data_IF_525099858397
#
_entry.id   IF_525099858397
#
_cell.length_a   1.000
_cell.length_b   1.000
_cell.length_c   1.000
_cell.angle_alpha   90.00
_cell.angle_beta   90.00
_cell.angle_gamma   90.00
#
_symmetry.space_group_name_H-M   'P 1'
#
loop_
_entity.id
_entity.type
_entity.pdbx_description
1 polymer ?
#
# COMPACT_ATOMS: atom_id res chain seq x y z
N UNK A 1 -49.47 47.95 -42.04
CA UNK A 1 -49.21 49.29 -42.11
C UNK A 1 -47.65 49.44 -42.01
N UNK A 2 -46.88 48.84 -43.58
CA UNK A 2 -46.11 50.00 -44.26
C UNK A 2 -44.83 50.40 -43.66
N UNK A 3 -43.89 50.11 -43.81
CA UNK A 3 -43.01 50.07 -45.13
C UNK A 3 -41.66 49.81 -44.38
N UNK A 4 -40.72 49.75 -45.17
CA UNK A 4 -39.93 49.27 -46.39
C UNK A 4 -38.34 49.44 -46.01
N UNK A 5 -37.47 48.98 -46.89
CA UNK A 5 -35.83 48.48 -46.76
C UNK A 5 -35.49 50.00 -48.05
N UNK A 6 -34.57 50.46 -47.97
CA UNK A 6 -33.50 49.68 -49.08
C UNK A 6 -31.52 49.87 -48.17
N UNK A 7 -31.00 48.66 -48.71
CA UNK A 7 -30.11 48.90 -49.53
C UNK A 7 -28.95 49.52 -49.92
N UNK A 8 -27.79 48.75 -49.70
CA UNK A 8 -26.77 49.35 -51.13
C UNK A 8 -25.41 48.46 -50.75
N UNK A 9 -24.82 47.49 -51.87
CA UNK A 9 -23.67 47.03 -51.58
C UNK A 9 -22.83 47.86 -52.00
N UNK A 10 -20.86 47.78 -51.95
CA UNK A 10 -20.10 47.93 -52.93
C UNK A 10 -18.84 47.34 -51.90
N UNK A 11 -17.48 46.86 -52.41
CA UNK A 11 -17.35 45.69 -53.39
C UNK A 11 -15.82 45.37 -53.42
N UNK A 12 -15.43 44.10 -53.80
CA UNK A 12 -14.40 43.58 -53.54
C UNK A 12 -13.10 44.47 -53.61
N UNK A 13 -12.02 43.80 -52.57
CA UNK A 13 -10.54 43.78 -53.35
C UNK A 13 -9.47 42.85 -52.56
N UNK A 14 -8.61 42.36 -53.09
CA UNK A 14 -8.28 40.75 -52.71
C UNK A 14 -6.92 41.04 -51.43
N UNK A 15 -7.30 40.12 -50.66
CA UNK A 15 -6.26 39.66 -49.46
C UNK A 15 -4.76 39.00 -50.08
N UNK A 16 -3.83 40.09 -49.50
CA UNK A 16 -2.48 39.17 -50.01
C UNK A 16 -2.08 38.23 -49.22
N UNK A 17 -1.18 37.30 -50.06
CA UNK A 17 -0.62 36.12 -49.59
C UNK A 17 0.39 36.43 -48.45
N UNK A 18 0.53 35.06 -47.62
CA UNK A 18 2.06 35.70 -46.31
C UNK A 18 3.16 34.48 -47.37
N UNK A 19 4.16 35.00 -46.30
CA UNK A 19 5.39 33.95 -47.39
C UNK A 19 5.39 32.51 -46.88
N UNK A 20 5.59 31.50 -47.08
CA UNK A 20 6.36 30.63 -46.73
C UNK A 20 7.29 30.73 -46.20
N UNK A 21 7.16 29.60 -44.45
CA UNK A 21 8.35 29.59 -43.81
C UNK A 21 8.90 28.30 -43.75
N UNK A 22 9.88 27.80 -44.53
CA UNK A 22 10.92 26.83 -44.61
C UNK A 22 11.14 25.89 -43.30
N UNK A 23 10.33 24.60 -43.42
CA UNK A 23 10.69 23.79 -42.19
C UNK A 23 11.68 23.40 -41.82
N UNK A 24 12.02 23.13 -40.40
CA UNK A 24 12.77 22.70 -39.27
C UNK A 24 12.54 22.01 -38.19
N UNK A 25 11.70 21.58 -37.78
CA UNK A 25 11.37 21.16 -35.96
C UNK A 25 11.23 19.74 -35.80
N UNK A 26 12.07 19.09 -35.89
CA UNK A 26 11.85 17.68 -35.20
C UNK A 26 10.81 17.78 -34.14
N UNK A 27 10.18 16.70 -34.54
CA UNK A 27 9.19 16.46 -34.07
C UNK A 27 9.44 15.93 -32.22
N UNK A 28 9.02 16.73 -31.17
CA UNK A 28 9.17 16.36 -30.09
C UNK A 28 7.81 15.54 -29.80
N UNK A 29 7.91 13.91 -29.27
CA UNK A 29 6.79 13.42 -28.67
C UNK A 29 6.42 14.84 -27.49
N UNK A 30 4.81 15.19 -28.01
CA UNK A 30 3.85 15.70 -26.88
C UNK A 30 3.47 14.94 -25.74
N UNK A 31 4.45 15.16 -24.75
CA UNK A 31 3.97 14.89 -23.68
C UNK A 31 2.38 15.24 -23.57
N UNK A 32 1.70 14.10 -23.72
CA UNK A 32 0.30 13.92 -23.52
C UNK A 32 -0.18 14.49 -21.50
N UNK A 33 -0.83 14.39 -21.11
CA UNK A 33 -1.19 15.35 -19.96
C UNK A 33 -0.75 15.91 -18.55
N UNK A 34 0.07 16.96 -18.99
CA UNK A 34 -0.13 17.55 -17.87
C UNK A 34 -1.47 17.83 -16.83
N UNK A 35 -1.44 16.51 -16.00
CA UNK A 35 -2.32 17.43 -14.86
C UNK A 35 -2.39 18.16 -14.24
N UNK A 36 -3.88 18.72 -13.77
CA UNK A 36 -3.46 20.00 -12.79
C UNK A 36 -2.89 19.80 -11.71
N UNK A 37 -1.96 21.02 -11.23
CA UNK A 37 -1.44 20.42 -10.09
C UNK A 37 -2.13 20.11 -8.77
N UNK A 38 -2.05 18.88 -7.94
CA UNK A 38 -2.47 18.30 -7.00
C UNK A 38 -2.77 19.16 -6.46
N UNK A 39 -4.65 19.48 -6.76
CA UNK A 39 -4.98 20.52 -5.86
C UNK A 39 -5.11 18.99 -4.38
N UNK A 40 -4.55 19.89 -3.18
CA UNK A 40 -4.76 19.20 -2.18
C UNK A 40 -5.93 18.87 -1.31
N UNK A 41 -6.04 17.24 -2.21
CA UNK A 41 -7.71 16.16 -1.19
C UNK A 41 -6.70 16.44 -0.35
N UNK A 42 -7.99 16.63 0.63
CA UNK A 42 -7.70 16.53 2.11
C UNK A 42 -7.85 15.66 2.45
N UNK A 43 -8.00 14.52 2.60
CA UNK A 43 -7.95 12.84 2.86
C UNK A 43 -7.26 12.12 2.17
N UNK A 44 -6.36 13.02 1.38
CA UNK A 44 -4.96 12.42 0.36
C UNK A 44 -4.19 13.00 1.85
N UNK A 45 -3.54 13.78 1.28
CA UNK A 45 -2.66 15.10 2.02
C UNK A 45 -2.55 15.16 3.37
N UNK A 46 -1.90 15.33 3.61
CA UNK A 46 -1.82 16.52 5.19
C UNK A 46 -0.78 17.44 4.84
N UNK A 47 0.31 16.97 4.31
CA UNK A 47 0.80 18.49 3.45
C UNK A 47 1.15 17.59 2.08
N UNK A 48 1.48 18.78 1.17
CA UNK A 48 1.90 18.34 -0.14
C UNK A 48 2.52 19.83 -0.37
N UNK A 49 3.37 19.65 -1.44
CA UNK A 49 4.74 20.38 -2.03
C UNK A 49 4.71 19.95 -3.65
N UNK A 50 5.57 21.36 -4.00
CA UNK A 50 6.01 20.35 -5.29
C UNK A 50 7.44 21.04 -5.81
N UNK A 51 8.36 20.18 -5.47
CA UNK A 51 7.92 18.88 -4.44
C UNK A 51 8.17 19.41 -3.22
N UNK A 52 7.66 18.65 -1.89
CA UNK A 52 7.71 19.15 -0.18
C UNK A 52 9.08 18.88 -0.05
N UNK A 53 9.76 18.15 -0.16
CA UNK A 53 10.98 17.80 0.09
C UNK A 53 12.08 17.80 -1.32
N UNK A 54 12.79 18.31 -1.91
CA UNK A 54 13.23 18.22 -3.02
C UNK A 54 14.48 16.57 -2.74
N UNK A 55 14.62 15.84 -4.12
CA UNK A 55 15.99 14.73 -4.06
C UNK A 55 16.72 15.38 -3.85
N UNK A 56 17.96 15.01 -2.86
CA UNK A 56 19.17 15.47 -2.80
C UNK A 56 20.25 15.84 -3.85
N UNK A 57 20.17 14.53 -4.59
CA UNK A 57 20.88 13.99 -5.50
C UNK A 57 20.21 13.67 -6.98
N UNK A 58 20.89 13.57 -8.00
CA UNK A 58 19.92 12.30 -8.82
C UNK A 58 20.39 11.13 -8.69
N UNK A 59 20.15 9.88 -9.17
CA UNK A 59 20.07 8.40 -8.77
C UNK A 59 19.10 7.63 -9.52
N UNK A 60 18.86 6.35 -9.36
CA UNK A 60 18.25 5.68 -9.87
C UNK A 60 16.50 5.84 -9.67
N UNK A 61 16.25 7.07 -8.64
CA UNK A 61 14.70 7.37 -8.56
C UNK A 61 14.35 8.61 -9.35
N UNK A 62 15.57 9.03 -9.96
CA UNK A 62 15.33 10.41 -10.66
C UNK A 62 13.78 10.61 -11.43
N UNK A 63 13.18 11.88 -10.92
CA UNK A 63 12.14 11.89 -11.46
C UNK A 63 10.49 10.96 -11.40
N UNK A 64 10.99 10.47 -9.95
CA UNK A 64 9.95 9.39 -9.00
C UNK A 64 9.25 10.36 -8.38
N UNK A 65 8.43 10.36 -7.56
CA UNK A 65 7.20 11.33 -6.39
C UNK A 65 6.89 10.37 -5.64
N UNK A 66 7.20 10.99 -4.54
CA UNK A 66 6.75 9.50 -3.27
C UNK A 66 5.85 10.40 -2.49
N UNK A 67 5.17 9.58 -2.12
CA UNK A 67 3.59 9.67 -1.21
C UNK A 67 4.33 9.09 0.47
N UNK A 68 4.99 10.15 1.70
CA UNK A 68 5.24 9.37 2.50
C UNK A 68 3.96 9.49 3.63
N UNK A 69 3.68 8.22 4.09
CA UNK A 69 3.00 8.21 4.80
C UNK A 69 3.14 8.22 6.37
N UNK A 70 2.37 9.22 6.68
CA UNK A 70 2.14 10.31 8.17
C UNK A 70 2.06 9.62 9.48
N UNK A 71 3.36 8.46 9.05
CA UNK A 71 3.97 7.62 10.38
C UNK A 71 5.39 7.75 10.49
N UNK A 72 5.86 8.86 9.28
CA UNK A 72 7.50 8.61 9.16
C UNK A 72 8.08 10.25 9.30
N UNK A 73 8.82 10.00 9.84
CA UNK A 73 9.78 11.73 9.64
C UNK A 73 9.96 12.31 8.74
N UNK A 74 9.57 13.44 8.63
CA UNK A 74 10.36 14.39 7.41
C UNK A 74 10.14 15.70 8.11
N UNK A 75 11.80 15.94 7.72
CA UNK A 75 12.60 16.99 8.47
C UNK A 75 11.68 17.95 8.06
N UNK A 76 11.47 19.20 9.03
CA UNK A 76 10.33 20.34 9.60
C UNK A 76 9.12 19.90 9.72
N UNK A 77 8.72 18.63 9.83
CA UNK A 77 7.32 18.39 9.96
C UNK A 77 7.09 17.76 11.16
N UNK A 78 6.12 17.79 12.18
CA UNK A 78 5.55 16.67 13.10
C UNK A 78 5.00 15.53 12.39
N UNK A 79 4.68 14.30 13.14
CA UNK A 79 4.31 13.10 12.66
C UNK A 79 2.35 13.28 13.24
N UNK A 80 1.61 13.28 12.84
CA UNK A 80 0.51 13.41 12.80
C UNK A 80 -0.36 12.08 13.19
N UNK A 81 0.38 10.70 12.55
CA UNK A 81 -0.54 10.13 12.51
C UNK A 81 -1.67 9.55 12.86
N UNK A 82 -2.55 10.32 11.80
CA UNK A 82 -3.94 10.01 11.12
C UNK A 82 -4.72 10.80 12.65
N UNK A 83 -4.51 11.44 13.34
CA UNK A 83 -5.05 11.99 14.38
C UNK A 83 -5.05 13.91 14.99
N UNK A 84 -6.00 14.53 15.12
CA UNK A 84 -5.11 16.15 15.35
C UNK A 84 -4.83 16.44 16.17
N UNK A 85 -5.58 15.54 17.57
CA UNK A 85 -4.97 15.95 18.80
C UNK A 85 -3.59 15.64 19.75
N UNK A 86 -2.85 14.57 18.50
CA UNK A 86 -1.57 13.73 18.53
C UNK A 86 -1.24 14.83 17.65
N UNK A 87 -1.09 14.91 16.59
CA UNK A 87 -0.39 16.20 15.52
C UNK A 87 -0.22 17.43 16.45
N UNK A 88 -1.14 18.18 17.21
CA UNK A 88 -0.68 19.61 17.60
C UNK A 88 0.32 18.90 19.31
N UNK A 89 0.07 18.12 19.92
CA UNK A 89 1.44 17.82 20.67
C UNK A 89 2.52 16.89 20.03
N UNK A 90 2.76 16.05 19.02
CA UNK A 90 4.05 15.88 18.38
C UNK A 90 5.23 16.71 17.66
N UNK A 91 5.84 16.57 18.57
CA UNK A 91 7.42 16.93 17.83
C UNK A 91 7.65 17.57 16.46
N UNK A 92 8.10 18.38 16.13
CA UNK A 92 8.96 18.78 14.78
C UNK A 92 10.00 18.16 14.57
N UNK A 93 10.30 17.16 13.66
CA UNK A 93 11.11 16.06 13.50
C UNK A 93 12.23 17.35 12.90
N UNK A 94 13.71 16.63 13.08
CA UNK A 94 14.75 17.13 13.04
C UNK A 94 15.60 16.83 12.18
N UNK A 95 15.25 15.32 11.80
CA UNK A 95 15.86 14.41 10.47
C UNK A 95 14.65 13.69 9.79
N UNK A 96 14.53 13.11 8.60
CA UNK A 96 13.81 12.28 8.06
C UNK A 96 14.33 11.11 8.70
N UNK A 97 13.26 9.92 8.63
CA UNK A 97 12.93 8.61 9.10
C UNK A 97 14.02 7.77 7.91
N UNK A 98 14.95 6.99 8.16
CA UNK A 98 16.01 6.22 7.41
C UNK A 98 15.20 6.15 6.10
N UNK A 99 14.21 5.28 5.88
CA UNK A 99 13.81 4.93 4.32
C UNK A 99 13.03 6.28 3.96
N UNK A 100 13.09 7.58 4.17
CA UNK A 100 12.48 8.69 3.70
C UNK A 100 14.22 9.24 2.97
N UNK A 101 15.23 8.95 3.80
CA UNK A 101 16.37 9.18 3.26
C UNK A 101 17.01 8.34 2.43
N UNK A 102 16.98 7.74 2.49
CA UNK A 102 17.17 6.24 1.11
C UNK A 102 16.80 6.83 -0.07
N UNK A 103 15.35 7.06 -0.02
CA UNK A 103 14.26 7.39 -1.29
C UNK A 103 14.65 9.17 -1.60
N UNK A 104 15.18 9.99 -0.88
CA UNK A 104 15.69 11.21 -1.34
C UNK A 104 17.17 11.28 -1.92
N UNK A 105 17.96 10.14 -1.28
CA UNK A 105 19.46 10.04 -1.64
C UNK A 105 19.64 9.61 -3.42
N UNK A 106 18.53 7.93 -3.25
CA UNK A 106 18.26 7.86 -4.99
C UNK A 106 17.43 8.67 -5.86
N UNK A 107 17.53 9.75 -5.23
CA UNK A 107 16.81 10.81 -6.18
C UNK A 107 15.20 11.14 -7.01
N UNK A 108 14.63 10.47 -5.70
CA UNK A 108 13.02 10.71 -5.58
C UNK A 108 12.69 12.04 -5.21
N UNK A 109 11.82 12.95 -5.23
CA UNK A 109 11.32 13.31 -4.72
C UNK A 109 10.15 13.32 -3.50
N UNK A 110 9.95 13.75 -2.42
CA UNK A 110 8.99 13.60 -1.27
C UNK A 110 8.11 14.51 -2.08
N UNK A 111 6.44 14.37 -2.76
CA UNK A 111 5.17 15.36 -3.20
C UNK A 111 4.50 16.09 -1.45
N UNK A 112 4.51 14.80 -0.61
CA UNK A 112 3.87 15.24 0.33
C UNK A 112 3.62 13.98 1.43
N UNK A 113 2.84 14.81 2.86
CA UNK A 113 3.00 13.46 3.81
C UNK A 113 1.15 13.18 3.80
N UNK A 114 1.23 12.22 3.22
CA UNK A 114 -0.11 11.28 3.24
C UNK A 114 -0.69 10.92 4.35
N UNK A 115 -1.89 10.91 4.47
CA UNK A 115 -2.81 10.71 5.48
C UNK A 115 -2.95 9.41 5.69
N UNK A 116 -3.06 8.70 6.77
CA UNK A 116 -3.33 7.19 7.21
C UNK A 116 -4.57 7.20 8.45
N UNK A 117 -5.39 5.75 8.09
CA UNK A 117 -5.80 5.43 9.31
C UNK A 117 -5.36 6.12 10.84
N UNK A 118 -6.27 6.44 11.67
CA UNK A 118 -5.95 6.75 12.90
C UNK A 118 -5.37 5.64 13.88
N UNK A 119 -3.90 6.38 13.92
CA UNK A 119 -2.60 5.76 14.94
C UNK A 119 -2.66 4.58 14.10
N UNK A 120 -2.48 4.27 12.80
CA UNK A 120 -2.12 3.30 11.78
C UNK A 120 -3.39 2.04 12.71
N UNK A 121 -4.45 2.09 13.12
CA UNK A 121 -4.99 0.89 13.33
C UNK A 121 -6.09 1.20 12.47
N UNK A 122 -6.58 0.28 11.46
CA UNK A 122 -7.07 0.00 11.02
C UNK A 122 -6.99 -0.42 9.08
N UNK A 123 -8.15 -0.80 8.43
CA UNK A 123 -7.59 -1.81 7.01
C UNK A 123 -8.43 -1.25 5.90
N UNK A 124 -9.62 -0.28 6.40
CA UNK A 124 -10.25 -0.02 5.77
C UNK A 124 -10.22 1.57 4.95
N UNK A 125 -9.27 2.34 5.50
CA UNK A 125 -8.84 3.76 4.76
C UNK A 125 -9.53 4.69 5.08
N UNK A 126 -10.73 4.78 6.01
CA UNK A 126 -11.47 5.19 7.05
C UNK A 126 -10.98 6.00 7.90
N UNK A 127 -10.72 7.17 8.49
CA UNK A 127 -10.65 8.08 9.14
C UNK A 127 -11.11 9.10 9.94
N UNK A 128 -12.26 8.89 10.99
CA UNK A 128 -12.78 10.20 11.48
C UNK A 128 -12.70 11.48 11.48
N UNK A 129 -11.59 11.34 11.54
CA UNK A 129 -10.99 13.02 11.68
C UNK A 129 -10.85 13.69 10.32
N UNK A 130 -10.72 12.72 9.34
CA UNK A 130 -10.16 13.01 7.88
C UNK A 130 -10.56 12.40 6.48
N UNK A 131 -12.07 11.59 6.66
CA UNK A 131 -12.30 11.13 6.01
C UNK A 131 -11.55 9.73 5.13
N UNK A 132 -12.55 10.01 3.88
CA UNK A 132 -12.08 8.21 3.34
C UNK A 132 -11.05 9.15 1.82
N UNK A 133 -9.72 8.79 1.89
CA UNK A 133 -9.20 9.06 0.39
C UNK A 133 -9.76 8.10 -0.91
N UNK A 134 -9.84 8.62 -2.12
CA UNK A 134 -10.69 7.95 -2.90
C UNK A 134 -9.59 6.73 -3.26
N UNK A 135 -10.74 5.89 -3.93
CA UNK A 135 -10.17 4.98 -4.66
C UNK A 135 -10.48 5.26 -6.31
N UNK A 136 -9.61 5.22 -6.79
CA UNK A 136 -10.07 5.79 -8.60
C UNK A 136 -10.41 4.07 -9.22
N UNK A 137 -9.83 2.74 -8.66
CA UNK A 137 -9.73 1.69 -9.07
C UNK A 137 -10.82 0.95 -8.91
N UNK A 138 -11.64 1.74 -8.01
CA UNK A 138 -13.54 1.20 -6.91
C UNK A 138 -14.10 2.76 -6.89
N UNK A 139 -14.08 3.36 -8.05
CA UNK A 139 -15.40 4.24 -7.28
C UNK A 139 -16.06 4.37 -6.17
N UNK A 140 -16.26 5.10 -5.52
CA UNK A 140 -17.26 5.35 -4.10
C UNK A 140 -17.13 4.08 -2.99
N UNK A 141 -15.94 3.23 -3.25
CA UNK A 141 -15.50 2.59 -2.45
C UNK A 141 -14.11 2.97 -1.26
N UNK A 142 -13.97 2.13 -0.65
CA UNK A 142 -12.47 2.42 0.48
C UNK A 142 -11.09 1.68 -0.30
N UNK A 143 -10.45 2.82 -0.01
CA UNK A 143 -9.06 2.36 -0.70
C UNK A 143 -8.40 1.32 -0.12
N UNK A 144 -8.39 0.52 1.61
CA UNK A 144 -8.01 0.20 1.75
C UNK A 144 -7.00 0.72 2.84
N UNK A 145 -6.70 0.58 4.13
CA UNK A 145 -5.76 1.09 4.68
C UNK A 145 -4.59 0.13 6.01
N UNK A 146 -3.67 0.72 6.86
CA UNK A 146 -4.07 2.10 6.56
C UNK A 146 -2.83 3.08 6.21
N UNK A 147 -2.35 1.99 5.25
CA UNK A 147 -1.52 3.11 4.19
C UNK A 147 -2.73 3.61 3.31
N UNK A 148 -3.48 4.12 2.95
CA UNK A 148 -4.62 4.42 3.00
C UNK A 148 -4.36 5.80 1.52
N UNK A 149 -4.06 7.20 2.11
CA UNK A 149 -3.28 8.20 1.69
C UNK A 149 -2.41 8.25 0.82
N UNK A 150 -1.37 6.95 1.11
CA UNK A 150 -0.13 7.00 -0.06
C UNK A 150 -0.32 5.57 -1.13
N UNK A 151 -1.49 4.82 -0.68
CA UNK A 151 -2.20 3.84 -1.78
C UNK A 151 -3.12 4.86 -3.06
N UNK A 152 -3.96 5.44 -2.10
CA UNK A 152 -4.80 6.98 -2.59
C UNK A 152 -4.05 7.92 -3.84
N UNK A 153 -2.79 8.43 -3.26
CA UNK A 153 -2.19 9.36 -4.39
C UNK A 153 -1.18 9.01 -5.46
N UNK A 154 -1.12 7.47 -5.08
CA UNK A 154 -0.42 6.55 -6.05
C UNK A 154 -1.32 6.15 -6.97
N UNK A 155 -2.27 5.35 -6.53
CA UNK A 155 -3.42 5.41 -7.65
C UNK A 155 -4.39 5.96 -8.68
N UNK A 156 -4.24 7.46 -8.19
CA UNK A 156 -4.68 8.72 -8.59
C UNK A 156 -3.72 9.47 -9.49
N UNK A 157 -2.34 8.44 -9.22
CA UNK A 157 -1.30 9.62 -10.21
C UNK A 157 -0.44 10.73 -9.68
N UNK A 158 -1.16 10.80 -8.14
CA UNK A 158 -0.72 12.18 -7.86
C UNK A 158 0.89 11.87 -7.22
N UNK A 159 1.46 10.87 -7.28
CA UNK A 159 2.72 10.31 -6.50
C UNK A 159 3.09 9.00 -7.61
N UNK A 160 4.06 8.30 -7.77
CA UNK A 160 4.43 7.45 -8.03
C UNK A 160 4.94 6.07 -7.16
N UNK A 161 5.54 6.77 -6.00
CA UNK A 161 5.95 6.07 -4.73
C UNK A 161 4.95 6.11 -3.92
N UNK A 162 4.17 4.79 -3.35
CA UNK A 162 3.60 5.04 -1.48
C UNK A 162 4.67 4.47 -0.68
N UNK A 163 5.01 5.59 0.27
CA UNK A 163 6.00 4.57 1.37
C UNK A 163 4.91 4.35 2.35
N UNK A 164 5.02 3.10 2.98
CA UNK A 164 4.02 3.09 4.12
C UNK A 164 4.36 2.13 5.26
N UNK A 165 3.25 2.02 6.07
CA UNK A 165 4.11 0.44 6.84
C UNK A 165 2.66 -0.90 6.82
N UNK A 166 3.20 -2.04 7.12
CA UNK A 166 2.43 -3.28 6.99
C UNK A 166 2.63 -4.08 8.21
N UNK A 167 1.98 -4.08 9.14
CA UNK A 167 1.45 -4.12 10.89
C UNK A 167 1.50 -6.11 10.19
N UNK A 168 0.30 -5.19 9.66
CA UNK A 168 -0.98 -7.11 9.65
C UNK A 168 -2.24 -6.34 8.37
N UNK A 169 -1.07 -6.34 7.44
CA UNK A 169 -1.95 -5.91 6.62
C UNK A 169 -2.21 -4.67 5.58
N UNK A 170 -1.55 -3.65 6.53
CA UNK A 170 -1.44 -2.16 6.06
C UNK A 170 -1.05 -1.62 4.72
N UNK A 171 -0.35 -2.22 3.86
CA UNK A 171 0.01 -1.85 2.43
C UNK A 171 -0.57 -2.98 1.59
N UNK A 172 -0.73 -4.10 2.09
CA UNK A 172 -1.09 -5.28 1.18
C UNK A 172 -2.46 -4.81 0.91
N UNK A 173 -3.74 -5.19 2.05
CA UNK A 173 -4.79 -4.39 1.96
C UNK A 173 -4.88 -3.34 0.68
N UNK A 174 -4.74 -2.34 0.75
CA UNK A 174 -4.69 -1.00 -0.20
C UNK A 174 -4.38 -1.02 -1.80
N UNK A 175 -2.98 -1.86 -1.47
CA UNK A 175 -2.57 -2.53 -2.62
C UNK A 175 -3.49 -3.41 -3.34
N UNK A 176 -3.88 -4.26 -2.59
CA UNK A 176 -5.11 -4.89 -3.55
C UNK A 176 -6.68 -4.32 -3.83
N UNK A 177 -6.73 -3.39 -3.31
CA UNK A 177 -7.81 -2.61 -2.99
C UNK A 177 -7.93 -1.56 -3.89
N UNK A 178 -6.70 -0.66 -4.89
CA UNK A 178 -6.48 -0.08 -5.27
C UNK A 178 -5.64 -0.46 -6.62
N UNK A 179 -5.28 -1.97 -6.66
CA UNK A 179 -4.75 -2.69 -8.33
C UNK A 179 -3.35 -2.40 -8.55
N UNK A 180 -2.78 -1.99 -7.36
CA UNK A 180 -1.13 -1.32 -7.72
C UNK A 180 -0.64 -2.71 -7.17
N UNK A 181 0.77 -2.63 -7.16
CA UNK A 181 2.10 -3.44 -6.69
C UNK A 181 2.41 -2.83 -4.94
N UNK A 182 2.86 -4.04 -4.44
CA UNK A 182 3.46 -3.79 -3.00
C UNK A 182 4.65 -5.19 -2.51
N UNK A 183 5.48 -4.55 -2.11
CA UNK A 183 6.52 -4.80 -1.39
C UNK A 183 6.02 -5.00 0.55
N UNK A 184 5.78 -6.39 1.33
CA UNK A 184 6.00 -5.99 2.74
C UNK A 184 7.65 -7.04 2.80
N UNK A 185 8.16 -6.64 3.30
CA UNK A 185 9.85 -6.99 3.54
C UNK A 185 9.57 -7.90 4.40
N UNK A 186 10.87 -8.97 4.79
CA UNK A 186 11.16 -9.61 5.79
C UNK A 186 10.79 -8.09 7.04
N UNK A 187 10.39 -8.69 8.36
CA UNK A 187 10.77 -7.80 9.34
C UNK A 187 12.08 -7.65 9.57
N UNK A 188 12.23 -6.49 10.32
CA UNK A 188 13.55 -6.14 10.31
C UNK A 188 14.44 -5.68 9.58
N UNK A 189 14.58 -5.95 8.31
CA UNK A 189 14.97 -5.92 6.77
C UNK A 189 15.46 -4.63 6.71
N UNK A 190 14.46 -4.15 6.68
CA UNK A 190 14.75 -2.46 6.42
C UNK A 190 14.51 -1.88 7.83
N UNK A 191 15.25 -0.90 8.09
CA UNK A 191 15.19 0.07 9.07
C UNK A 191 13.90 1.11 9.37
N UNK A 192 13.31 0.80 10.53
CA UNK A 192 12.01 1.53 11.10
C UNK A 192 12.44 2.82 11.33
N UNK A 193 13.67 3.25 12.08
CA UNK A 193 14.26 4.59 12.17
C UNK A 193 13.33 5.68 12.10
N UNK A 194 13.00 6.66 12.99
CA UNK A 194 12.60 7.41 12.28
C UNK A 194 10.49 7.15 12.37
N UNK A 195 10.22 6.18 12.21
CA UNK A 195 8.81 5.86 11.92
C UNK A 195 7.91 5.88 13.58
N UNK A 196 7.00 6.01 14.04
CA UNK A 196 6.07 5.70 15.08
C UNK A 196 5.40 4.43 14.47
N UNK A 197 5.87 3.78 15.64
CA UNK A 197 5.49 2.02 15.90
C UNK A 197 3.84 2.05 15.74
N UNK A 198 2.91 0.21 15.32
CA UNK A 198 1.66 0.31 16.05
C UNK A 198 1.87 -0.85 16.83
N UNK A 199 2.86 -1.88 16.25
CA UNK A 199 3.20 -3.55 17.16
C UNK A 199 4.47 -3.59 16.46
N UNK A 200 5.67 -3.07 16.55
CA UNK A 200 7.36 -3.62 16.27
C UNK A 200 7.36 -5.02 16.00
N UNK A 201 7.00 -5.84 16.99
CA UNK A 201 7.39 -7.31 16.37
C UNK A 201 6.57 -7.46 15.35
N UNK A 202 5.82 -7.06 14.38
CA UNK A 202 5.32 -7.24 13.44
C UNK A 202 5.22 -6.15 12.08
N UNK A 203 6.23 -4.74 12.55
CA UNK A 203 5.64 -3.78 12.01
C UNK A 203 6.94 -3.69 10.60
N UNK A 204 7.00 -3.35 9.58
CA UNK A 204 7.81 -3.26 8.32
C UNK A 204 7.58 -1.98 7.55
N UNK A 205 8.56 -1.11 7.28
CA UNK A 205 8.66 -0.31 5.99
C UNK A 205 8.26 -0.59 5.00
N UNK A 206 7.03 -0.26 4.23
CA UNK A 206 6.80 -1.03 3.03
C UNK A 206 6.46 -0.24 2.36
N UNK A 207 6.23 -0.49 0.55
CA UNK A 207 5.79 0.02 -0.62
C UNK A 207 5.18 -0.28 -1.20
N UNK A 208 4.48 0.20 -1.97
CA UNK A 208 3.59 0.31 -3.13
C UNK A 208 3.88 1.22 -4.64
N UNK A 209 3.75 0.70 -5.65
CA UNK A 209 4.04 1.32 -7.01
C UNK A 209 2.70 1.00 -7.77
N UNK A 210 2.26 1.81 -9.08
CA UNK A 210 1.59 2.07 -10.08
C UNK A 210 2.27 0.44 -11.04
N UNK A 211 3.78 0.36 -11.04
CA UNK A 211 4.15 -0.66 -12.20
C UNK A 211 5.40 -1.54 -11.19
N UNK A 212 5.45 -2.90 -12.27
CA UNK A 212 6.09 -4.19 -11.05
C UNK A 212 7.57 -3.07 -10.93
N UNK A 213 8.20 -2.61 -12.42
CA UNK A 213 9.21 -2.06 -12.92
C UNK A 213 9.37 -1.07 -11.82
N UNK A 214 8.97 -0.11 -11.45
CA UNK A 214 9.24 0.82 -10.38
C UNK A 214 9.23 0.14 -8.94
N UNK A 215 8.63 -1.00 -8.73
CA UNK A 215 8.39 -1.62 -7.48
C UNK A 215 9.98 -2.48 -7.62
N UNK A 216 10.30 -2.66 -8.35
CA UNK A 216 12.04 -3.31 -8.44
C UNK A 216 13.27 -2.37 -8.07
N UNK A 217 12.84 -1.19 -8.83
CA UNK A 217 13.64 0.06 -8.41
C UNK A 217 13.63 0.70 -7.06
N UNK A 218 12.90 0.66 -6.67
CA UNK A 218 12.35 1.04 -4.97
C UNK A 218 12.83 -0.11 -4.41
N UNK A 219 12.54 -1.34 -4.47
CA UNK A 219 13.30 -2.36 -3.60
C UNK A 219 14.91 -2.13 -3.82
N UNK A 220 15.54 -2.00 -4.41
CA UNK A 220 17.34 -2.17 -5.10
C UNK A 220 17.88 -1.03 -3.99
N UNK A 221 16.82 0.27 -3.53
CA UNK A 221 17.35 1.20 -3.25
C UNK A 221 16.70 0.79 -1.23
N UNK A 222 15.63 0.01 -1.19
CA UNK A 222 15.29 0.35 0.39
C UNK A 222 16.11 -1.18 1.27
N UNK A 223 16.07 -2.06 0.11
CA UNK A 223 16.70 -3.75 0.77
C UNK A 223 18.28 -3.89 0.38
N UNK A 224 18.78 -4.20 1.62
CA UNK A 224 19.85 -4.70 1.86
C UNK A 224 20.67 -5.34 0.45
N UNK A 225 21.58 -5.20 0.27
CA UNK A 225 22.27 -6.13 -1.34
C UNK A 225 22.67 -7.59 -0.90
N UNK A 226 21.46 -8.20 -0.96
CA UNK A 226 21.91 -9.77 -0.54
C UNK A 226 21.39 -10.89 -2.00
N UNK A 227 22.02 -11.32 -1.89
CA UNK A 227 21.69 -12.95 -2.89
C UNK A 227 20.84 -13.73 -2.20
N UNK A 228 19.61 -13.27 -3.24
CA UNK A 228 18.40 -14.66 -2.68
C UNK A 228 18.58 -15.59 -3.56
N UNK A 229 17.83 -16.79 -3.39
CA UNK A 229 17.87 -17.74 -4.01
C UNK A 229 16.72 -17.43 -5.09
N UNK A 230 16.26 -17.72 -6.11
CA UNK A 230 15.30 -17.60 -7.14
C UNK A 230 14.20 -18.24 -6.61
N UNK A 231 13.08 -17.32 -7.50
CA UNK A 231 11.37 -18.28 -6.75
C UNK A 231 11.59 -19.26 -8.21
N UNK A 232 11.46 -20.69 -7.51
CA UNK A 232 11.57 -22.22 -8.62
C UNK A 232 10.07 -22.63 -8.36
N UNK A 233 9.48 -21.88 -7.68
CA UNK A 233 8.01 -22.63 -7.99
C UNK A 233 6.71 -21.81 -7.29
N UNK A 234 5.80 -22.26 -7.26
CA UNK A 234 4.38 -21.26 -6.64
C UNK A 234 3.95 -22.45 -5.72
N UNK A 235 3.19 -22.58 -4.91
CA UNK A 235 1.76 -23.32 -4.19
C UNK A 235 1.08 -22.38 -4.14
N UNK A 236 -0.02 -22.84 -4.90
CA UNK A 236 -1.63 -22.24 -4.40
C UNK A 236 -1.93 -23.04 -3.43
N UNK A 237 -1.98 -21.69 -2.06
CA UNK A 237 -2.84 -22.46 -1.01
C UNK A 237 -4.53 -22.50 -1.00
N UNK A 238 -4.73 -23.98 -1.94
CA UNK A 238 -6.04 -23.81 -2.19
C UNK A 238 -7.37 -23.77 -1.13
N UNK A 239 -7.18 -23.85 0.36
CA UNK A 239 -7.87 -23.60 1.74
C UNK A 239 -7.86 -22.23 1.83
N UNK A 240 -6.82 -21.19 1.65
CA UNK A 240 -6.98 -19.83 1.64
C UNK A 240 -7.73 -19.22 0.88
N UNK A 241 -7.65 -20.16 -0.81
CA UNK A 241 -8.38 -19.52 -1.76
C UNK A 241 -10.39 -19.52 -1.04
N UNK A 242 -10.33 -20.42 -0.49
CA UNK A 242 -11.94 -20.59 0.46
C UNK A 242 -12.76 -19.61 0.80
N UNK A 243 -11.42 -18.65 1.33
CA UNK A 243 -12.21 -17.53 2.67
C UNK A 243 -12.57 -16.25 1.47
N UNK A 244 -12.22 -15.57 0.35
CA UNK A 244 -12.24 -15.58 -0.81
C UNK A 244 -13.79 -15.52 -1.17
N UNK A 245 -14.49 -14.16 -1.46
CA UNK A 245 -16.29 -14.73 -2.16
C UNK A 245 -16.03 -15.60 -3.58
N UNK A 246 -17.12 -16.83 -3.19
CA UNK A 246 -17.20 -17.75 -4.37
C UNK A 246 -16.80 -17.36 -5.69
N UNK A 247 -17.69 -16.12 -6.36
CA UNK A 247 -17.52 -15.76 -7.10
C UNK A 247 -15.90 -15.48 -7.84
N UNK A 248 -15.20 -15.07 -6.69
CA UNK A 248 -13.79 -14.55 -7.08
C UNK A 248 -12.67 -15.87 -7.44
N UNK A 249 -13.10 -17.27 -6.36
CA UNK A 249 -11.97 -18.11 -6.25
C UNK A 249 -11.43 -18.33 -7.60
N UNK A 250 -11.85 -18.85 -8.66
CA UNK A 250 -11.88 -19.41 -10.24
C UNK A 250 -11.25 -17.98 -10.59
N UNK A 251 -11.75 -17.27 -11.03
CA UNK A 251 -10.84 -16.19 -11.62
C UNK A 251 -9.09 -15.91 -10.78
N UNK A 252 -9.19 -15.94 -9.42
CA UNK A 252 -8.28 -15.53 -8.72
C UNK A 252 -7.19 -16.66 -8.80
N UNK A 253 -7.69 -17.89 -9.04
CA UNK A 253 -6.95 -19.36 -9.62
C UNK A 253 -6.48 -18.96 -10.87
N UNK A 254 -7.19 -18.61 -11.63
CA UNK A 254 -6.39 -18.40 -13.30
C UNK A 254 -5.22 -17.41 -13.34
N UNK A 255 -5.81 -16.20 -12.39
CA UNK A 255 -4.82 -15.35 -12.55
C UNK A 255 -3.31 -15.73 -11.40
N UNK A 256 -3.60 -16.58 -10.86
CA UNK A 256 -2.25 -17.29 -10.17
C UNK A 256 -1.36 -18.08 -11.53
N UNK A 257 -2.20 -19.22 -12.32
CA UNK A 257 -1.87 -19.54 -13.14
C UNK A 257 -1.19 -18.72 -14.08
N UNK A 258 -2.05 -17.60 -14.51
CA UNK A 258 -1.44 -16.59 -15.55
C UNK A 258 0.09 -15.68 -14.67
N UNK A 259 -0.01 -15.80 -13.53
CA UNK A 259 1.44 -15.48 -12.80
C UNK A 259 2.25 -16.42 -13.06
N UNK A 260 2.01 -17.58 -12.75
CA UNK A 260 3.13 -18.73 -12.70
C UNK A 260 4.06 -18.59 -14.48
N UNK A 261 3.26 -18.85 -14.85
CA UNK A 261 3.70 -18.99 -16.43
C UNK A 261 4.24 -16.94 -16.78
N UNK A 262 4.03 -16.20 -16.43
CA UNK A 262 4.79 -14.79 -16.41
C UNK A 262 5.86 -15.22 -15.97
N UNK A 263 6.42 -15.76 -14.57
CA UNK A 263 7.26 -15.75 -14.08
C UNK A 263 7.98 -17.46 -14.34
N UNK A 264 7.58 -18.17 -15.51
CA UNK A 264 7.99 -19.19 -16.05
C UNK A 264 8.87 -20.28 -14.63
N UNK A 265 7.57 -20.56 -14.03
CA UNK A 265 7.96 -21.24 -12.55
C UNK A 265 6.46 -22.19 -12.60
N UNK A 266 6.80 -23.32 -11.97
CA UNK A 266 5.66 -24.28 -12.04
C UNK A 266 4.84 -23.84 -11.12
N UNK A 267 3.37 -24.13 -11.22
CA UNK A 267 2.69 -23.30 -9.83
C UNK A 267 1.88 -24.84 -9.48
N UNK A 268 1.95 -25.51 -8.19
CA UNK A 268 0.95 -26.60 -7.29
C UNK A 268 -0.19 -26.20 -6.88
N UNK A 269 -1.31 -27.04 -6.76
CA UNK A 269 -2.09 -26.90 -6.17
C UNK A 269 -1.86 -27.70 -4.57
N UNK A 270 -1.96 -27.08 -3.98
CA UNK A 270 -1.76 -27.30 -2.59
C UNK A 270 -2.29 -26.87 -1.51
N UNK A 271 -3.43 -27.76 -0.38
CA UNK A 271 -4.08 -27.52 0.89
C UNK A 271 -2.24 -26.79 1.59
N UNK A 272 -2.48 -25.60 2.10
CA UNK A 272 -1.57 -25.00 3.02
C UNK A 272 -1.53 -25.55 4.44
N UNK A 273 -2.80 -26.03 5.07
CA UNK A 273 -2.84 -26.69 6.30
C UNK A 273 -3.25 -25.15 6.98
N UNK A 274 -3.12 -24.02 6.54
CA UNK A 274 -3.01 -22.86 7.23
C UNK A 274 -4.30 -22.38 8.20
N UNK A 275 -4.93 -22.83 6.92
CA UNK A 275 -6.98 -22.69 7.86
C UNK A 275 -6.85 -23.53 8.87
N UNK A 276 -6.32 -24.48 9.15
CA UNK A 276 -6.89 -24.88 10.42
C UNK A 276 -6.29 -24.11 11.92
N UNK A 277 -5.37 -23.39 11.20
CA UNK A 277 -4.88 -22.69 12.36
C UNK A 277 -5.03 -21.02 12.19
N UNK A 278 -5.45 -20.50 11.22
CA UNK A 278 -5.85 -18.99 10.83
C UNK A 278 -6.19 -17.96 12.43
N UNK A 279 -7.56 -18.64 12.96
CA UNK A 279 -8.37 -17.95 14.26
C UNK A 279 -6.99 -17.72 15.09
N UNK A 280 -6.30 -19.12 16.10
CA UNK A 280 -5.00 -19.11 16.39
C UNK A 280 -3.84 -18.02 16.82
N UNK A 281 -3.89 -18.05 15.04
CA UNK A 281 -2.64 -17.25 15.05
C UNK A 281 -3.31 -15.91 15.13
N UNK A 282 -4.33 -15.31 14.26
CA UNK A 282 -5.18 -13.90 14.25
C UNK A 282 -4.92 -13.73 15.34
N UNK A 283 -5.67 -14.52 16.64
CA UNK A 283 -5.68 -13.81 17.87
C UNK A 283 -4.84 -13.55 18.48
N UNK A 284 -3.35 -14.46 18.29
CA UNK A 284 -1.70 -14.66 19.06
C UNK A 284 -1.45 -13.21 18.63
N UNK A 285 -1.72 -12.62 17.25
CA UNK A 285 -1.39 -11.73 16.52
C UNK A 285 -2.12 -9.82 17.53
N UNK A 286 -3.29 -10.22 17.37
CA UNK A 286 -4.16 -9.39 17.92
C UNK A 286 -3.61 -8.95 19.72
N UNK A 287 -3.45 -10.10 20.46
CA UNK A 287 -2.79 -10.01 22.06
C UNK A 287 -1.51 -9.36 22.14
N UNK A 288 -0.48 -9.86 20.58
CA UNK A 288 0.54 -8.97 20.95
C UNK A 288 1.01 -7.66 20.77
N UNK A 289 -0.40 -7.10 19.73
CA UNK A 289 -0.19 -6.10 18.67
C UNK A 289 -1.17 -4.94 20.00
N UNK A 290 -2.07 -5.38 20.74
CA UNK A 290 -2.65 -4.69 21.78
C UNK A 290 -1.62 -4.51 22.93
N UNK A 291 -0.61 -5.34 23.41
CA UNK A 291 0.14 -5.00 24.30
C UNK A 291 0.99 -3.56 23.70
N UNK A 292 1.82 -4.07 22.66
CA UNK A 292 2.47 -3.15 22.48
C UNK A 292 1.71 -2.09 21.46
N UNK A 293 1.10 -1.75 21.12
CA UNK A 293 -0.26 -0.27 20.88
C UNK A 293 0.17 0.36 22.39
N UNK A 294 -0.39 -0.55 23.52
CA UNK A 294 -0.63 0.40 24.75
C UNK A 294 0.68 0.56 25.29
N UNK A 295 2.01 -0.48 25.22
CA UNK A 295 3.49 0.43 25.91
C UNK A 295 3.74 1.40 24.86
N UNK A 296 3.29 1.78 23.51
CA UNK A 296 3.35 3.15 22.83
C UNK A 296 2.33 4.28 23.03
N UNK A 297 1.46 3.59 22.76
CA UNK A 297 0.37 4.89 22.99
C UNK A 297 -0.75 5.11 24.19
N UNK A 298 -0.02 3.95 25.35
CA UNK A 298 -1.29 4.17 26.13
C UNK A 298 -1.69 5.13 26.93
N UNK A 299 -0.05 5.94 27.44
CA UNK A 299 -0.16 7.53 28.49
C UNK A 299 -0.72 8.29 27.54
N UNK A 300 -0.56 8.41 25.94
CA UNK A 300 -1.40 9.39 25.64
C UNK A 300 -2.65 9.31 25.84
N UNK A 301 -3.05 7.97 25.14
CA UNK A 301 -4.39 7.48 25.18
C UNK A 301 -5.23 7.64 26.72
N UNK A 302 -4.68 7.85 27.68
CA UNK A 302 -5.12 7.75 29.51
C UNK A 302 -4.91 9.71 28.94
N UNK A 303 -4.46 10.65 28.46
CA UNK A 303 -4.75 11.72 28.86
C UNK A 303 -5.74 12.06 27.25
N UNK A 304 -6.03 11.70 26.37
CA UNK A 304 -6.67 12.15 25.60
C UNK A 304 -7.65 11.10 24.85
N UNK A 305 -8.09 10.33 25.27
CA UNK A 305 -9.22 8.98 25.31
C UNK A 305 -10.20 9.70 24.13
N UNK A 306 -11.33 10.93 24.71
CA UNK A 306 -11.74 11.71 24.04
C UNK A 306 -11.44 12.17 22.52
N UNK A 307 -10.12 12.41 22.11
CA UNK A 307 -9.83 12.58 20.94
C UNK A 307 -9.50 11.77 19.61
N UNK A 308 -9.81 10.47 20.59
CA UNK A 308 -9.77 9.35 20.50
C UNK A 308 -10.93 8.14 19.31
N UNK A 309 -11.29 7.98 18.18
CA UNK A 309 -12.30 7.49 17.74
C UNK A 309 -11.91 5.73 19.17
N UNK A 310 -13.90 5.69 19.00
CA UNK A 310 -13.90 4.41 20.33
C UNK A 310 -13.34 3.22 19.86
N UNK A 311 -13.19 2.85 18.53
CA UNK A 311 -12.06 1.56 17.88
C UNK A 311 -11.11 1.35 18.04
N UNK A 312 -10.42 2.33 18.17
CA UNK A 312 -8.95 2.83 18.14
C UNK A 312 -8.49 2.83 19.30
N UNK A 313 -9.57 3.92 20.01
CA UNK A 313 -9.11 3.82 22.03
C UNK A 313 -9.52 2.49 22.70
N UNK A 314 -10.22 1.91 22.44
CA UNK A 314 -11.34 0.41 22.81
C UNK A 314 -9.43 -0.84 22.32
N UNK A 315 -9.01 -0.85 21.02
CA UNK A 315 -7.89 -1.43 20.78
C UNK A 315 -6.75 -1.66 21.46
N UNK A 316 -6.24 -0.08 22.04
CA UNK A 316 -4.95 0.13 22.72
C UNK A 316 -5.37 -0.20 24.02
N UNK A 317 -6.52 0.19 24.33
CA UNK A 317 -6.56 -0.06 25.90
C UNK A 317 -7.27 -2.21 26.42
N UNK A 318 -7.37 -2.54 24.90
CA UNK A 318 -7.37 -4.18 25.33
C UNK A 318 -5.67 -4.27 25.93
N UNK A 319 -4.65 -4.17 25.06
CA UNK A 319 -3.43 -3.78 26.21
C UNK A 319 -2.88 -3.96 27.78
N UNK A 320 -3.46 -2.76 28.39
CA UNK A 320 -3.38 -2.18 29.15
C UNK A 320 -3.10 -3.59 30.52
N UNK A 321 -4.08 -4.02 30.84
CA UNK A 321 -4.19 -5.34 31.95
C UNK A 321 -3.92 -6.96 31.60
N UNK A 322 -3.24 -7.09 29.93
CA UNK A 322 -3.15 -8.50 29.36
C UNK A 322 -2.47 -9.40 30.33
N UNK A 323 -3.38 -10.27 30.40
CA UNK A 323 -3.01 -11.61 31.66
C UNK A 323 -1.43 -11.93 31.26
N UNK A 324 -0.87 -12.31 32.06
CA UNK A 324 1.44 -12.69 31.67
C UNK A 324 0.35 -14.21 30.59
N UNK A 325 -0.33 -14.87 31.30
CA UNK A 325 -0.56 -16.39 30.56
C UNK A 325 -1.06 -16.27 29.12
N UNK A 326 -2.05 -15.45 28.78
CA UNK A 326 -2.37 -15.21 27.96
C UNK A 326 -1.07 -14.64 26.82
N UNK A 327 -0.56 -13.47 27.48
CA UNK A 327 0.58 -12.77 26.73
C UNK A 327 1.73 -14.34 26.10
N UNK A 328 1.96 -15.18 27.25
CA UNK A 328 3.00 -16.10 26.76
C UNK A 328 1.96 -16.93 25.95
N UNK A 329 0.91 -17.67 26.05
CA UNK A 329 0.13 -18.56 24.93
C UNK A 329 0.00 -17.74 23.48
N UNK A 330 0.31 -16.26 23.26
CA UNK A 330 0.34 -15.71 22.21
C UNK A 330 2.02 -15.71 22.09
N UNK A 331 2.91 -15.66 22.40
CA UNK A 331 4.22 -15.55 22.28
C UNK A 331 4.56 -17.03 21.52
N UNK A 332 3.87 -18.25 22.05
CA UNK A 332 4.20 -19.48 22.14
C UNK A 332 3.34 -19.93 20.66
N UNK A 333 2.19 -19.36 20.17
CA UNK A 333 1.87 -19.67 19.10
C UNK A 333 2.41 -19.00 17.98
N UNK A 334 3.04 -17.87 17.92
CA UNK A 334 3.83 -17.21 17.02
C UNK A 334 4.90 -17.80 16.98
N UNK A 335 5.31 -18.29 18.11
CA UNK A 335 6.79 -19.50 17.46
C UNK A 335 6.61 -20.64 16.96
N UNK A 336 5.38 -21.43 16.85
CA UNK A 336 4.77 -21.99 16.34
C UNK A 336 4.56 -22.11 15.19
N UNK A 337 4.13 -21.11 14.90
CA UNK A 337 3.11 -20.49 13.21
C UNK A 337 4.83 -20.26 12.28
N UNK A 338 5.72 -19.37 12.95
CA UNK A 338 7.06 -19.13 12.56
C UNK A 338 7.86 -20.89 12.09
N UNK A 339 7.63 -21.73 12.77
CA UNK A 339 8.46 -22.89 12.73
C UNK A 339 7.06 -23.73 11.48
N UNK A 340 6.19 -23.50 11.91
CA UNK A 340 4.82 -24.48 10.65
C UNK A 340 5.30 -23.80 9.20
N UNK A 341 5.21 -22.46 8.77
CA UNK A 341 5.23 -21.64 7.85
C UNK A 341 6.70 -21.61 7.20
N UNK A 342 7.96 -22.04 7.91
CA UNK A 342 9.52 -22.00 7.49
C UNK A 342 9.38 -23.75 6.72
N UNK A 343 8.76 -24.44 7.32
CA UNK A 343 8.34 -26.03 6.62
C UNK A 343 7.70 -25.89 5.70
N UNK A 344 6.25 -25.08 5.32
CA UNK A 344 5.59 -24.79 3.95
C UNK A 344 5.87 -24.12 3.23
N UNK A 345 6.82 -23.22 3.21
CA UNK A 345 7.45 -22.39 2.51
C UNK A 345 9.09 -21.93 2.63
N UNK A 346 10.09 -23.47 2.34
CA UNK A 346 11.27 -23.34 2.23
C UNK A 346 11.95 -22.31 0.56
N UNK A 347 12.88 -22.27 1.14
CA UNK A 347 13.32 -20.70 0.35
C UNK A 347 13.09 -21.63 -1.78
N UNK A 348 13.39 -20.89 -2.69
CA UNK A 348 13.14 -21.24 -3.59
C UNK A 348 11.62 -21.66 -4.15
N UNK A 349 10.60 -21.11 -2.95
CA UNK A 349 9.31 -21.49 -2.70
C UNK A 349 8.46 -19.88 -2.77
N UNK A 350 7.53 -19.84 -3.20
CA UNK A 350 6.15 -18.63 -3.18
C UNK A 350 4.50 -19.31 -3.12
N UNK A 351 4.42 -19.41 -1.46
CA UNK A 351 2.97 -19.63 -1.34
C UNK A 351 1.59 -18.63 -2.07
N UNK A 352 1.28 -19.10 -2.79
CA UNK A 352 -0.09 -17.85 -3.50
C UNK A 352 -1.19 -18.05 -2.95
N UNK A 353 -2.43 -16.89 -2.47
CA UNK A 353 -3.35 -17.19 -1.99
C UNK A 353 -3.88 -15.24 -2.04
N UNK A 354 -4.87 -15.20 -2.03
CA UNK A 354 -5.86 -13.92 -2.45
C UNK A 354 -5.14 -12.92 -1.21
N UNK A 355 -4.79 -11.80 -1.77
CA UNK A 355 -4.35 -10.50 -0.67
C UNK A 355 -5.77 -10.06 -0.16
N UNK A 356 -6.69 -10.16 -0.14
CA UNK A 356 -8.12 -9.98 0.19
C UNK A 356 -9.56 -10.46 -0.38
N UNK A 357 -10.13 -10.87 0.62
CA UNK A 357 -11.46 -11.94 0.25
C UNK A 357 -11.93 -11.34 -0.87
N UNK A 358 -12.22 -10.25 -0.72
CA UNK A 358 -13.41 -9.11 -1.62
C UNK A 358 -12.80 -8.06 -2.23
N UNK A 359 -13.57 -7.38 -3.61
CA UNK A 359 -12.87 -6.21 -3.77
C UNK A 359 -13.53 -5.63 -2.86
N UNK A 360 -12.96 -4.42 -2.86
CA UNK A 360 -12.89 -3.03 -2.11
C UNK A 360 -14.50 -3.07 -1.59
N UNK A 361 -15.05 -2.51 -0.07
CA UNK A 361 -16.52 -2.63 -0.07
C UNK A 361 -16.47 -1.06 -0.52
N UNK A 362 -18.32 -0.98 0.12
CA UNK A 362 -18.30 0.60 0.06
C UNK A 362 -18.00 0.95 1.42
N UNK A 363 -18.25 2.30 1.72
CA UNK A 363 -17.90 2.85 2.89
C UNK A 363 -19.47 2.71 3.69
N UNK A 364 -19.89 2.10 5.56
CA UNK A 364 -20.06 1.83 6.06
C UNK A 364 -20.47 0.36 6.59
N UNK A 365 -21.23 0.09 7.67
CA UNK A 365 -21.49 -1.40 8.28
C UNK A 365 -20.62 -2.41 7.59
N UNK A 366 -20.61 -2.91 6.35
CA UNK A 366 -19.63 -3.56 5.68
C UNK A 366 -18.59 -3.62 5.90
N UNK A 367 -17.67 -2.83 5.49
CA UNK A 367 -16.50 -2.69 6.34
C UNK A 367 -16.38 -2.49 7.20
N UNK A 368 -16.63 -1.87 8.46
CA UNK A 368 -16.66 -2.24 10.20
C UNK A 368 -17.31 -3.42 10.52
N UNK A 369 -17.89 -4.33 9.62
CA UNK A 369 -18.47 -5.94 9.97
C UNK A 369 -17.55 -6.47 10.29
N UNK A 370 -17.68 -7.20 11.73
CA UNK A 370 -16.54 -8.38 12.34
C UNK A 370 -16.39 -9.78 10.99
N UNK A 371 -17.21 -9.95 10.09
CA UNK A 371 -16.84 -11.11 9.43
C UNK A 371 -15.98 -10.69 8.21
N UNK A 372 -16.18 -9.49 7.78
CA UNK A 372 -14.94 -9.15 6.49
C UNK A 372 -13.82 -8.62 7.17
N UNK A 373 -13.46 -8.09 8.32
CA UNK A 373 -12.29 -7.83 8.84
C UNK A 373 -11.46 -8.97 9.31
N UNK A 374 -12.76 -10.10 9.73
CA UNK A 374 -12.00 -11.71 10.08
C UNK A 374 -11.34 -12.09 9.35
N UNK A 375 -11.89 -12.52 8.13
CA UNK A 375 -11.39 -13.42 6.94
C UNK A 375 -10.20 -12.33 6.04
N UNK A 376 -10.60 -10.86 6.12
CA UNK A 376 -9.51 -10.36 6.04
C UNK A 376 -8.02 -10.70 6.49
N UNK A 377 -7.99 -10.63 8.12
CA UNK A 377 -7.03 -11.27 9.02
C UNK A 377 -6.74 -12.75 8.86
N UNK A 378 -7.39 -13.54 8.54
CA UNK A 378 -7.27 -14.86 8.00
C UNK A 378 -6.15 -14.76 7.07
N UNK A 379 -6.70 -13.68 5.73
CA UNK A 379 -5.69 -13.89 4.90
C UNK A 379 -3.96 -13.15 4.93
N UNK A 380 -4.19 -12.28 6.20
CA UNK A 380 -2.92 -11.64 6.33
C UNK A 380 -2.12 -12.08 7.39
N UNK A 381 -2.80 -12.58 8.31
CA UNK A 381 -2.13 -13.04 9.95
C UNK A 381 -0.72 -14.00 9.65
N UNK A 382 -0.66 -15.41 8.49
CA UNK A 382 0.09 -15.65 8.58
C UNK A 382 1.43 -15.40 8.38
N UNK A 383 1.75 -14.66 7.20
CA UNK A 383 3.18 -13.78 6.63
C UNK A 383 3.65 -12.78 7.82
N UNK A 384 2.51 -11.97 8.76
CA UNK A 384 2.84 -11.27 9.81
C UNK A 384 3.27 -11.69 10.83
N UNK A 385 2.59 -12.55 11.34
CA UNK A 385 3.21 -13.46 12.81
C UNK A 385 4.19 -13.92 12.10
N UNK A 386 4.81 -14.77 11.04
CA UNK A 386 5.80 -15.28 11.08
C UNK A 386 6.65 -14.07 10.12
N UNK A 387 6.91 -13.19 10.07
CA UNK A 387 7.88 -11.80 9.70
C UNK A 387 7.96 -11.86 8.08
N UNK A 388 7.32 -13.08 7.37
CA UNK A 388 7.71 -13.27 5.69
C UNK A 388 7.44 -12.01 4.98
N UNK A 389 8.38 -11.48 4.04
CA UNK A 389 8.21 -10.81 2.62
C UNK A 389 6.74 -11.46 1.81
N UNK A 390 6.16 -10.60 1.61
CA UNK A 390 5.05 -10.70 0.44
C UNK A 390 5.02 -9.63 -0.81
N UNK A 391 5.01 -10.20 -1.76
CA UNK A 391 4.59 -9.58 -2.75
C UNK A 391 3.05 -9.27 -3.21
N UNK A 392 2.53 -8.20 -2.81
CA UNK A 392 1.39 -7.92 -3.58
C UNK A 392 0.87 -7.70 -4.85
N UNK A 393 0.44 -8.03 -6.06
CA UNK A 393 0.03 -8.03 -7.53
C UNK A 393 -1.28 -7.45 -7.89
N UNK A 394 -1.76 -7.20 -9.10
CA UNK A 394 -3.19 -7.34 -9.26
C UNK A 394 -3.14 -8.73 -9.67
N UNK A 395 -4.33 -9.51 -9.54
CA UNK A 395 -5.34 -10.47 -9.57
C UNK A 395 -6.13 -10.29 -10.09
N UNK A 396 -7.49 -10.18 -10.12
CA UNK A 396 -8.48 -10.06 -10.91
C UNK A 396 -9.25 -8.73 -10.80
N UNK A 397 -9.92 -8.21 -11.94
CA UNK A 397 -11.17 -7.03 -11.84
C UNK A 397 -12.11 -7.50 -12.46
N UNK A 398 -13.38 -7.24 -11.16
CA UNK A 398 -14.55 -7.34 -11.49
C UNK A 398 -15.21 -6.06 -11.65
N UNK A 399 -16.78 -6.20 -11.49
CA UNK A 399 -17.44 -4.98 -11.41
C UNK A 399 -17.62 -3.91 -10.04
N UNK A 400 -16.73 -5.13 -9.07
CA UNK A 400 -16.62 -4.22 -7.67
C UNK A 400 -15.40 -3.51 -7.41
N UNK A 401 -14.40 -3.97 -8.76
CA UNK A 401 -13.44 -3.22 -8.25
C UNK A 401 -11.73 -4.34 -8.45
N UNK A 402 -10.80 -3.78 -8.29
CA UNK A 402 -9.52 -5.22 -8.02
C UNK A 402 -9.34 -6.15 -7.00
N UNK A 403 -8.87 -7.35 -7.25
CA UNK A 403 -8.75 -8.03 -5.88
C UNK A 403 -7.37 -8.45 -6.16
N UNK A 404 -6.87 -7.93 -4.96
CA UNK A 404 -4.99 -8.94 -5.24
C UNK A 404 -4.73 -10.76 -5.54
N UNK A 405 -3.57 -11.27 -6.24
CA UNK A 405 -2.79 -11.75 -4.95
C UNK A 405 -1.98 -11.43 -4.11
N UNK A 406 -1.33 -12.70 -3.31
CA UNK A 406 -0.33 -12.58 -2.55
C UNK A 406 0.74 -13.31 -2.78
N UNK A 407 2.06 -13.25 -2.95
CA UNK A 407 3.26 -13.97 -2.85
C UNK A 407 4.01 -14.17 -1.89
N UNK A 408 3.68 -15.05 -1.04
CA UNK A 408 4.39 -14.98 0.92
C UNK A 408 5.42 -16.03 0.11
N UNK A 409 6.67 -15.75 0.47
CA UNK A 409 8.09 -16.35 0.59
C UNK A 409 8.91 -16.36 1.73
N UNK A 410 9.81 -17.58 1.29
CA UNK A 410 10.37 -17.37 2.96
C UNK A 410 11.33 -16.14 3.65
N UNK A 411 11.31 -16.33 4.51
CA UNK A 411 12.58 -15.23 4.81
C UNK A 411 13.65 -14.75 4.12
N UNK A 412 13.85 -13.74 3.97
CA UNK A 412 15.06 -13.14 2.97
C UNK A 412 15.23 -13.28 2.01
N UNK A 413 13.86 -13.81 1.09
CA UNK A 413 13.28 -13.95 -0.21
C UNK A 413 13.02 -12.54 -1.25
N UNK A 414 13.05 -11.47 -0.39
CA UNK A 414 12.52 -10.35 -0.63
C UNK A 414 13.29 -9.79 -2.04
N UNK A 415 14.37 -10.11 -2.52
CA UNK A 415 14.83 -9.59 -3.43
C UNK A 415 14.79 -10.93 -5.20
N UNK A 416 14.56 -12.14 -4.41
CA UNK A 416 13.62 -12.89 -5.50
C UNK A 416 12.61 -12.45 -5.94
N UNK A 417 11.62 -12.23 -4.80
CA UNK A 417 10.26 -11.60 -5.26
C UNK A 417 10.28 -10.55 -6.01
N UNK A 418 11.20 -9.34 -6.05
CA UNK A 418 11.29 -8.41 -6.88
C UNK A 418 12.16 -8.92 -8.36
N UNK A 419 12.75 -9.40 -7.99
CA UNK A 419 13.64 -10.02 -9.18
C UNK A 419 12.76 -10.65 -10.51
N UNK A 420 12.15 -11.74 -10.15
CA UNK A 420 10.61 -12.03 -10.71
C UNK A 420 9.97 -11.03 -11.23
N UNK A 421 9.40 -9.78 -11.03
CA UNK A 421 8.75 -8.84 -11.48
C UNK A 421 9.74 -8.22 -12.68
N UNK A 422 11.21 -8.17 -12.77
CA UNK A 422 12.03 -6.90 -13.79
C UNK A 422 11.70 -7.32 -14.90
N UNK A 423 11.99 -8.70 -15.53
CA UNK A 423 11.35 -8.93 -16.91
C UNK A 423 10.49 -8.59 -17.44
N UNK A 424 9.50 -8.30 -16.79
CA UNK A 424 8.23 -7.97 -17.89
C UNK A 424 7.98 -6.64 -17.67
N UNK A 425 8.09 -6.05 -19.13
CA UNK A 425 8.01 -4.77 -19.77
C UNK A 425 6.57 -4.65 -19.95
N UNK A 426 6.07 -4.03 -18.87
CA UNK A 426 4.43 -4.03 -18.47
C UNK A 426 4.25 -3.01 -19.13
N UNK A 427 3.79 -3.21 -20.39
CA UNK A 427 2.70 -2.27 -21.38
C UNK A 427 1.40 -3.21 -21.77
N UNK A 428 0.92 -4.29 -21.03
CA UNK A 428 -0.46 -4.92 -20.62
C UNK A 428 -0.92 -5.03 -19.71
N UNK A 429 -1.94 -3.59 -19.85
CA UNK A 429 -3.07 -3.33 -18.49
C UNK A 429 -4.00 -4.53 -18.62
N UNK A 430 -4.14 -5.47 -18.20
CA UNK A 430 -5.34 -6.70 -18.02
C UNK A 430 -6.40 -5.53 -18.50
#
# INVERSE_FOLDING_TARGET
>A
MSAQRPSTAVANGPSPIPPRRDSGETAGVAREGVSAPAEAHPSVWRVVGDPLVAAERRGVLSGSRVAVKDLFAVAGHAIGAGNPAWLREAPVESAHAAAVQALLRAGADVTGIARTDELAYGLSGLNTHYGMPPNPAAPGRVPGGSSSGSASAVALGLADIGLGTDTAGSVRVPTSYCGLYSLRPTHGLVPDTGQIGLAPSFDTVSWLTRTPRLLSRVSDVLLPRRTAQPIEQLLLATDLFDLADPALRTPLKDAAHAWADRLGVPLRGRSSTCAAHLEEWAQALGVLQAVEMWRLHGSWLRANREAVSPLVADAIAAGEDMPADYLAWARDTVGRARGALAELIPPGTALVQPATPTAAPPPGPAVTGMALRTATVHLICAASVAGLPVLTLPGVRGPAGPVGLSLVAASGSDRALTAALAGHTADSRP
#
